data_IF_791244183872
#
_entry.id   IF_791244183872
#
_cell.length_a   1.000
_cell.length_b   1.000
_cell.length_c   1.000
_cell.angle_alpha   90.00
_cell.angle_beta   90.00
_cell.angle_gamma   90.00
#
_symmetry.space_group_name_H-M   'P 1'
#
loop_
_entity.id
_entity.type
_entity.pdbx_description
1 polymer ?
#
# COMPACT_ATOMS: atom_id res chain seq x y z
N UNK A 1 24.52 -4.55 -13.30
CA UNK A 1 23.72 -5.57 -12.89
C UNK A 1 22.98 -6.18 -14.19
N UNK A 2 22.80 -7.93 -14.16
CA UNK A 2 22.49 -8.42 -15.30
C UNK A 2 21.35 -8.42 -14.95
N UNK A 3 20.11 -9.16 -15.84
CA UNK A 3 18.62 -9.00 -15.98
C UNK A 3 18.61 -10.23 -15.23
N UNK A 4 19.29 -11.49 -15.90
CA UNK A 4 19.34 -12.68 -14.97
C UNK A 4 19.81 -12.70 -12.96
N UNK A 5 20.57 -11.57 -13.20
CA UNK A 5 20.33 -11.68 -11.13
C UNK A 5 19.36 -10.91 -10.71
N UNK A 6 18.93 -10.16 -11.17
CA UNK A 6 17.35 -9.10 -11.05
C UNK A 6 16.35 -10.55 -10.91
N UNK A 7 15.98 -11.62 -11.68
CA UNK A 7 15.55 -12.35 -11.54
C UNK A 7 15.29 -13.67 -10.37
N UNK A 8 16.93 -13.62 -10.41
CA UNK A 8 17.48 -15.08 -9.34
C UNK A 8 17.14 -14.25 -8.23
N UNK A 9 17.04 -12.78 -7.73
CA UNK A 9 17.41 -12.43 -5.82
C UNK A 9 15.69 -12.13 -6.22
N UNK A 10 14.66 -11.76 -7.17
CA UNK A 10 13.45 -11.92 -6.79
C UNK A 10 12.43 -12.94 -6.53
N UNK A 11 12.89 -14.36 -6.95
CA UNK A 11 12.61 -15.27 -6.93
C UNK A 11 13.38 -16.32 -5.22
N UNK A 12 14.48 -15.99 -4.90
CA UNK A 12 15.25 -16.05 -3.91
C UNK A 12 13.65 -16.53 -2.71
N UNK A 13 13.68 -17.61 -1.81
CA UNK A 13 12.99 -17.57 -0.74
C UNK A 13 13.44 -16.65 0.41
N UNK A 14 12.34 -15.92 1.05
CA UNK A 14 12.56 -15.33 1.96
C UNK A 14 12.63 -16.18 3.45
N UNK A 15 13.59 -16.69 3.50
CA UNK A 15 13.56 -17.34 5.03
C UNK A 15 12.65 -16.45 6.29
N UNK A 16 11.05 -15.89 5.96
CA UNK A 16 10.46 -15.82 7.16
C UNK A 16 9.49 -17.06 7.63
N UNK A 17 10.13 -17.37 9.06
CA UNK A 17 9.20 -17.84 9.54
C UNK A 17 7.64 -17.70 9.84
N UNK A 18 6.78 -18.74 8.68
CA UNK A 18 5.17 -18.53 8.86
C UNK A 18 4.85 -19.60 9.37
N UNK A 19 3.44 -20.07 9.84
CA UNK A 19 2.52 -21.08 9.50
C UNK A 19 1.76 -21.10 8.33
N UNK A 20 2.13 -20.80 7.69
CA UNK A 20 1.32 -20.34 5.82
C UNK A 20 1.97 -21.29 4.90
N UNK A 21 1.02 -22.54 4.35
CA UNK A 21 1.57 -22.74 3.34
C UNK A 21 2.04 -22.08 2.15
N UNK A 22 2.77 -23.14 1.24
CA UNK A 22 2.96 -21.77 -0.46
C UNK A 22 1.75 -21.61 -0.81
N UNK A 23 1.11 -22.11 -1.17
CA UNK A 23 -0.86 -21.72 -2.12
C UNK A 23 -1.01 -20.49 -1.12
N UNK A 24 -1.32 -20.44 0.06
CA UNK A 24 -1.82 -19.47 0.86
C UNK A 24 -0.67 -18.23 0.92
N UNK A 25 0.34 -18.57 1.36
CA UNK A 25 0.85 -17.11 1.09
C UNK A 25 1.07 -16.33 -0.46
N UNK A 26 1.14 -17.11 -1.51
CA UNK A 26 0.86 -16.73 -2.24
C UNK A 26 -0.36 -16.17 -2.81
N UNK A 27 -1.81 -16.72 -2.88
CA UNK A 27 -2.89 -16.18 -2.83
C UNK A 27 -3.22 -14.60 -2.10
N UNK A 28 -2.13 -15.27 -0.46
CA UNK A 28 -2.45 -13.95 0.61
C UNK A 28 -1.93 -12.12 -0.55
N UNK A 29 -0.15 -13.15 -0.62
CA UNK A 29 0.72 -11.86 -1.24
C UNK A 29 -0.15 -11.34 -2.24
N UNK A 30 -0.93 -12.13 -3.12
CA UNK A 30 -1.65 -11.36 -4.76
C UNK A 30 -2.84 -10.42 -3.90
N UNK A 31 -3.57 -10.84 -2.89
CA UNK A 31 -4.58 -10.02 -2.40
C UNK A 31 -4.23 -8.73 -1.86
N UNK A 32 -2.79 -8.83 -1.04
CA UNK A 32 -2.47 -8.01 -0.62
C UNK A 32 -1.51 -6.66 -1.81
N UNK A 33 -1.51 -7.13 -2.95
CA UNK A 33 -1.08 -6.33 -3.52
C UNK A 33 -1.88 -5.76 -4.38
N UNK A 34 -3.19 -5.80 -4.78
CA UNK A 34 -4.51 -5.06 -4.86
C UNK A 34 -4.92 -4.07 -3.67
N UNK A 35 -4.90 -4.68 -2.94
CA UNK A 35 -4.96 -3.72 -1.44
C UNK A 35 -4.30 -2.59 -1.91
N UNK A 36 -2.83 -2.75 -1.66
CA UNK A 36 -1.76 -1.82 -1.72
C UNK A 36 -1.76 -0.61 -3.09
N UNK A 37 -2.81 -1.39 -4.06
CA UNK A 37 -2.60 -0.19 -4.67
C UNK A 37 -4.36 0.88 -4.85
N UNK A 38 -4.93 0.03 -4.25
CA UNK A 38 -6.12 0.36 -3.73
C UNK A 38 -5.71 1.56 -2.77
N UNK A 39 -5.18 1.44 -1.94
CA UNK A 39 -4.95 2.32 -0.77
C UNK A 39 -3.73 3.72 -1.46
N UNK A 40 -3.43 3.13 -2.30
CA UNK A 40 -2.68 4.77 -2.92
C UNK A 40 -3.62 5.04 -3.81
N UNK A 41 -4.37 4.70 -4.67
CA UNK A 41 -5.38 5.46 -5.14
C UNK A 41 -6.28 5.42 -4.74
N UNK A 42 -6.87 5.59 -2.95
CA UNK A 42 -7.66 6.08 -2.45
C UNK A 42 -6.60 7.42 -1.60
N UNK A 43 -5.34 7.33 -1.59
CA UNK A 43 -4.70 8.47 -0.91
C UNK A 43 -4.70 9.86 -2.12
N UNK A 44 -4.48 9.11 -3.07
CA UNK A 44 -4.53 9.80 -4.31
C UNK A 44 -5.98 10.92 -4.44
N UNK A 45 -6.72 10.23 -4.47
CA UNK A 45 -8.19 10.80 -4.39
C UNK A 45 -8.58 11.71 -3.11
N UNK A 46 -7.94 11.51 -2.00
CA UNK A 46 -8.09 12.17 -0.99
C UNK A 46 -7.47 13.42 -0.87
N UNK A 47 -5.88 13.47 -1.09
CA UNK A 47 -5.26 14.56 -1.52
C UNK A 47 -5.80 15.32 -2.71
N UNK A 48 -6.52 14.84 -3.52
CA UNK A 48 -7.01 15.77 -4.30
C UNK A 48 -8.66 16.15 -4.24
N UNK A 49 -9.05 15.85 -3.24
CA UNK A 49 -10.21 16.49 -3.19
C UNK A 49 -9.49 17.37 -1.32
N UNK A 50 -8.78 16.97 -0.53
CA UNK A 50 -8.16 18.13 0.11
C UNK A 50 -7.20 19.22 -0.66
N UNK A 51 -7.18 19.65 -1.76
CA UNK A 51 -6.44 20.86 -2.91
C UNK A 51 -7.51 21.30 -3.58
N UNK A 52 -9.15 20.89 -3.45
CA UNK A 52 -9.79 21.18 -4.72
C UNK A 52 -11.31 21.47 -3.53
N UNK A 53 -10.94 21.10 -2.69
CA UNK A 53 -12.28 21.48 -1.39
C UNK A 53 -12.34 23.16 -1.22
N UNK A 54 -13.69 23.79 -1.05
CA UNK A 54 -13.69 24.97 -1.33
C UNK A 54 -15.77 25.05 -0.46
N UNK A 55 -15.75 26.40 0.08
CA UNK A 55 -16.86 26.70 0.86
C UNK A 55 -16.68 27.19 2.30
N UNK A 56 -17.83 27.11 2.94
CA UNK A 56 -17.77 28.01 4.17
C UNK A 56 -17.19 26.92 4.99
N UNK A 57 -17.23 25.45 5.15
CA UNK A 57 -16.42 24.72 5.62
C UNK A 57 -15.09 24.05 5.36
N UNK A 58 -14.84 25.23 4.66
CA UNK A 58 -13.16 24.86 4.01
C UNK A 58 -12.36 24.27 4.87
N UNK A 59 -11.87 24.83 5.76
CA UNK A 59 -10.97 24.19 6.71
C UNK A 59 -10.79 23.38 7.42
N UNK A 60 -12.39 22.98 7.94
CA UNK A 60 -12.52 21.88 8.25
C UNK A 60 -12.33 20.62 8.12
N UNK A 61 -12.73 20.66 6.44
CA UNK A 61 -12.62 19.82 5.53
C UNK A 61 -11.26 19.15 4.95
N UNK A 62 -10.46 20.41 4.88
CA UNK A 62 -9.15 20.28 3.94
C UNK A 62 -8.32 19.63 5.00
N UNK A 63 -8.64 19.82 6.79
CA UNK A 63 -7.76 19.25 7.51
C UNK A 63 -7.97 17.99 8.19
N UNK A 64 -9.35 17.76 7.78
CA UNK A 64 -9.99 15.90 8.03
C UNK A 64 -9.54 15.70 6.80
N UNK A 65 -9.49 16.04 5.50
CA UNK A 65 -8.91 14.99 4.48
C UNK A 65 -7.45 14.84 4.12
N UNK A 66 -6.59 15.59 5.13
CA UNK A 66 -5.35 15.70 5.27
C UNK A 66 -4.83 14.82 6.02
N UNK A 67 -5.13 14.31 7.16
CA UNK A 67 -5.48 13.76 8.14
C UNK A 67 -5.55 12.19 8.30
N UNK A 68 -6.99 12.12 6.97
CA UNK A 68 -7.24 10.76 6.83
C UNK A 68 -6.48 10.44 5.40
N UNK A 69 -5.24 11.07 4.56
CA UNK A 69 -4.62 11.15 3.82
C UNK A 69 -3.12 10.58 4.39
N UNK A 70 -2.67 11.31 5.66
CA UNK A 70 -1.67 10.96 6.32
C UNK A 70 -2.14 8.71 6.89
N UNK A 71 -3.30 8.50 7.27
CA UNK A 71 -3.53 8.04 7.80
C UNK A 71 -3.62 6.68 6.79
N UNK A 72 -3.99 6.85 5.89
CA UNK A 72 -4.20 6.15 4.28
C UNK A 72 -2.83 5.97 4.04
N UNK A 73 -1.66 6.90 3.76
CA UNK A 73 -0.30 6.70 3.48
C UNK A 73 0.15 6.09 4.31
N UNK A 74 0.17 6.11 5.55
CA UNK A 74 0.72 5.07 6.87
C UNK A 74 0.69 3.83 6.78
N UNK A 75 -0.52 3.73 6.20
CA UNK A 75 -0.93 2.06 6.00
C UNK A 75 -0.74 1.05 4.65
N UNK A 76 0.06 2.27 3.76
CA UNK A 76 0.35 1.58 2.63
C UNK A 76 2.19 0.55 3.26
N UNK A 77 2.53 1.10 3.87
CA UNK A 77 4.07 1.02 4.43
C UNK A 77 3.90 -0.80 4.53
N UNK A 78 2.82 -0.96 6.24
CA UNK A 78 2.58 -2.24 6.76
C UNK A 78 2.16 -3.29 5.80
N UNK A 79 1.28 -3.10 4.69
CA UNK A 79 0.69 -3.24 3.49
C UNK A 79 1.84 -4.29 3.06
N UNK A 80 2.33 -3.26 1.85
CA UNK A 80 3.82 -3.21 1.26
C UNK A 80 4.43 -4.72 2.01
N UNK A 81 5.06 -3.90 3.44
CA UNK A 81 5.92 -5.38 3.71
C UNK A 81 5.32 -6.53 3.95
N UNK A 82 4.38 -6.43 4.23
CA UNK A 82 3.43 -7.74 3.93
C UNK A 82 3.06 -8.57 2.97
N UNK A 83 3.40 -8.06 1.44
CA UNK A 83 2.79 -8.18 0.64
C UNK A 83 4.58 -9.82 0.05
N UNK A 84 6.12 -9.11 0.56
CA UNK A 84 6.76 -9.31 0.73
C UNK A 84 7.00 -10.98 1.54
N UNK A 85 6.26 -11.31 2.47
CA UNK A 85 6.81 -12.34 3.37
C UNK A 85 5.75 -13.42 3.31
#
# INVERSE_FOLDING_TARGET
MNKRDAKTRRMAPMETPTDLGSQATKDISAALNLLLADFFALYLKTKNFHWHVSGPHFRDYHLLLDEQADQLYATTDPIAERVRK
#
